data_IF_882729027614
#
_entry.id   IF_882729027614
#
_cell.length_a   1.000
_cell.length_b   1.000
_cell.length_c   1.000
_cell.angle_alpha   90.00
_cell.angle_beta   90.00
_cell.angle_gamma   90.00
#
_symmetry.space_group_name_H-M   'P 1'
#
loop_
_entity.id
_entity.type
_entity.pdbx_description
1 polymer ?
#
# COMPACT_ATOMS: atom_id res chain seq x y z
N UNK A 1 33.32 11.19 -17.86
CA UNK A 1 33.55 10.91 -16.33
C UNK A 1 31.92 10.77 -15.78
N UNK A 2 31.05 10.09 -16.10
CA UNK A 2 29.90 9.17 -15.32
C UNK A 2 29.73 8.63 -14.14
N UNK A 3 31.04 7.56 -14.02
CA UNK A 3 31.08 6.50 -13.24
C UNK A 3 31.66 7.02 -11.84
N UNK A 4 32.51 8.16 -11.43
CA UNK A 4 32.65 8.75 -10.26
C UNK A 4 30.94 9.83 -9.90
N UNK A 5 30.17 10.01 -10.82
CA UNK A 5 29.33 10.56 -10.49
C UNK A 5 28.07 10.16 -9.25
N UNK A 6 27.82 9.06 -9.65
CA UNK A 6 27.08 8.12 -8.43
C UNK A 6 27.30 8.04 -6.92
N UNK A 7 28.98 7.50 -6.93
CA UNK A 7 29.97 7.61 -5.97
C UNK A 7 30.25 9.15 -4.97
N UNK A 8 29.83 9.84 -5.93
CA UNK A 8 30.53 11.16 -5.11
C UNK A 8 28.90 11.77 -4.97
N UNK A 9 27.84 11.68 -5.60
CA UNK A 9 26.36 12.10 -4.72
C UNK A 9 26.30 11.46 -3.79
N UNK A 10 26.12 9.95 -3.51
CA UNK A 10 26.33 9.13 -2.38
C UNK A 10 27.29 9.73 -1.05
N UNK A 11 28.99 9.63 -1.31
CA UNK A 11 29.36 10.70 -0.60
C UNK A 11 29.03 11.63 0.03
N UNK A 12 28.13 12.81 -0.71
CA UNK A 12 28.00 14.30 -0.52
C UNK A 12 26.52 13.92 0.50
N UNK A 13 25.61 12.92 0.21
CA UNK A 13 24.47 12.70 0.93
C UNK A 13 24.71 11.97 2.36
N UNK A 14 26.26 11.05 2.29
CA UNK A 14 26.29 10.25 3.48
C UNK A 14 26.81 11.43 5.20
N UNK A 15 27.62 12.73 4.19
CA UNK A 15 28.59 13.61 4.83
C UNK A 15 27.36 14.78 5.51
N UNK A 16 26.33 14.28 4.63
CA UNK A 16 25.02 15.63 5.38
C UNK A 16 24.32 15.07 6.36
N UNK A 17 24.17 13.47 6.07
CA UNK A 17 23.35 12.91 7.23
C UNK A 17 23.71 13.92 8.70
N UNK A 18 25.05 13.84 9.27
CA UNK A 18 25.20 14.20 10.57
C UNK A 18 24.92 15.55 11.23
N UNK A 19 24.77 16.81 9.97
CA UNK A 19 23.99 17.72 9.95
C UNK A 19 22.47 18.14 9.97
N UNK A 20 22.09 17.02 9.12
CA UNK A 20 20.38 16.83 9.14
C UNK A 20 20.26 16.19 10.59
N UNK A 21 20.84 15.39 11.38
CA UNK A 21 20.51 15.26 12.48
C UNK A 21 20.83 15.85 13.18
N UNK A 22 22.03 16.71 13.41
CA UNK A 22 21.84 17.51 14.64
C UNK A 22 20.76 18.88 14.49
N UNK A 23 20.54 19.13 13.03
CA UNK A 23 19.24 19.78 12.94
C UNK A 23 18.24 19.36 13.54
N UNK A 24 18.21 17.86 12.87
CA UNK A 24 16.33 17.33 13.71
C UNK A 24 16.38 17.24 15.36
N UNK A 25 17.91 16.83 16.08
CA UNK A 25 17.71 17.19 17.32
C UNK A 25 16.92 18.25 18.16
N UNK A 26 17.10 19.74 17.55
CA UNK A 26 16.99 20.75 17.79
C UNK A 26 15.46 20.76 17.91
N UNK A 27 14.40 20.00 17.63
CA UNK A 27 13.31 19.94 17.92
C UNK A 27 12.95 18.76 18.45
N UNK A 28 11.97 18.65 19.41
CA UNK A 28 11.85 17.85 20.40
C UNK A 28 10.70 16.51 19.29
N UNK A 29 10.06 17.05 18.71
CA UNK A 29 9.15 15.99 17.82
C UNK A 29 9.89 15.10 16.85
N UNK A 30 10.86 15.80 16.43
CA UNK A 30 11.95 15.58 15.55
C UNK A 30 12.70 14.66 15.91
N UNK A 31 13.37 14.79 16.89
CA UNK A 31 14.40 13.88 17.79
C UNK A 31 13.21 12.53 18.13
N UNK A 32 11.73 12.77 18.72
CA UNK A 32 10.99 11.34 19.11
C UNK A 32 11.68 10.32 17.61
N UNK A 33 11.01 11.12 16.46
CA UNK A 33 10.82 10.60 15.36
C UNK A 33 11.87 10.10 14.91
N UNK A 34 13.57 10.17 15.13
CA UNK A 34 14.57 10.14 14.75
C UNK A 34 14.65 8.55 15.49
N UNK A 35 14.29 8.86 17.14
CA UNK A 35 14.61 7.39 17.67
C UNK A 35 13.62 6.06 17.36
N UNK A 36 12.09 6.58 17.15
CA UNK A 36 11.37 5.38 17.46
C UNK A 36 10.76 5.34 15.33
N UNK A 37 10.84 5.69 14.61
CA UNK A 37 10.86 5.52 12.93
C UNK A 37 11.84 4.39 12.70
N UNK A 38 12.79 3.93 12.88
CA UNK A 38 13.40 3.40 12.55
C UNK A 38 12.07 1.73 12.83
N UNK A 39 11.73 1.16 13.82
CA UNK A 39 10.84 0.42 13.35
C UNK A 39 9.88 -0.02 12.83
N UNK A 40 9.20 0.70 12.24
CA UNK A 40 8.03 1.31 11.69
C UNK A 40 8.39 0.85 10.38
N UNK A 41 9.82 1.68 9.61
CA UNK A 41 10.30 1.50 8.53
C UNK A 41 11.05 -0.12 8.22
N UNK A 42 11.84 -0.87 9.47
CA UNK A 42 12.48 -1.80 8.73
C UNK A 42 11.30 -3.53 8.99
N UNK A 43 10.49 -3.19 9.34
CA UNK A 43 9.14 -4.02 9.61
C UNK A 43 8.05 -3.81 8.28
N UNK A 44 7.91 -2.73 7.66
CA UNK A 44 7.36 -2.47 6.32
C UNK A 44 8.31 -2.78 5.73
N UNK A 45 9.84 -2.51 5.50
CA UNK A 45 10.94 -2.87 4.34
C UNK A 45 10.77 -4.39 4.67
N UNK A 46 10.82 -5.03 5.55
CA UNK A 46 10.75 -6.77 5.67
C UNK A 46 9.45 -7.42 5.00
N UNK A 47 8.08 -6.70 5.00
CA UNK A 47 7.03 -7.09 4.49
C UNK A 47 6.88 -6.58 3.13
N UNK A 48 7.37 -5.57 2.70
CA UNK A 48 7.45 -5.16 1.18
C UNK A 48 8.91 -6.22 0.65
N UNK A 49 9.86 -6.68 1.18
CA UNK A 49 10.64 -7.61 0.47
C UNK A 49 9.94 -8.65 0.30
N UNK A 50 8.63 -9.51 0.72
CA UNK A 50 8.17 -10.25 0.98
C UNK A 50 7.57 -10.74 -0.70
N UNK A 51 6.72 -9.08 -1.12
CA UNK A 51 5.90 -8.68 -2.14
C UNK A 51 6.94 -8.79 -2.92
N UNK A 52 7.98 -8.32 -2.87
CA UNK A 52 9.08 -8.32 -3.66
C UNK A 52 9.46 -9.30 -4.86
N UNK A 53 10.17 -10.61 -3.33
CA UNK A 53 10.24 -11.93 -3.89
C UNK A 53 9.40 -12.49 -4.56
N UNK A 54 8.08 -12.46 -4.11
CA UNK A 54 7.08 -12.70 -5.31
C UNK A 54 6.82 -12.44 -6.93
N UNK A 55 7.14 -10.76 -7.12
CA UNK A 55 7.36 -10.63 -8.03
C UNK A 55 8.21 -10.87 -8.81
N UNK A 56 9.63 -10.90 -8.13
CA UNK A 56 10.80 -11.40 -8.73
C UNK A 56 10.44 -12.92 -9.54
N UNK A 57 9.94 -13.81 -8.50
CA UNK A 57 10.06 -15.05 -8.71
C UNK A 57 8.78 -15.11 -10.37
N UNK A 58 7.97 -14.48 -10.05
CA UNK A 58 6.35 -14.93 -10.97
C UNK A 58 7.52 -13.77 -12.22
N UNK A 59 7.97 -13.05 -12.56
CA UNK A 59 8.18 -11.77 -13.75
C UNK A 59 9.49 -12.54 -14.30
N UNK A 60 10.39 -13.58 -13.49
CA UNK A 60 11.31 -14.24 -14.07
C UNK A 60 10.68 -15.69 -14.90
N UNK A 61 9.46 -15.62 -14.79
CA UNK A 61 8.87 -17.12 -15.70
C UNK A 61 7.95 -16.12 -16.82
N UNK A 62 8.23 -16.38 -18.42
CA UNK A 62 8.39 -15.81 -19.36
C UNK A 62 6.45 -15.88 -19.82
N UNK A 63 6.08 -16.28 -19.31
CA UNK A 63 4.51 -16.57 -18.63
C UNK A 63 4.20 -15.16 -18.02
N UNK A 64 4.67 -14.65 -17.81
CA UNK A 64 3.94 -13.80 -16.66
C UNK A 64 4.92 -12.70 -16.32
N UNK A 65 5.60 -12.70 -17.30
CA UNK A 65 6.82 -10.93 -17.41
C UNK A 65 5.75 -9.81 -17.64
N UNK A 66 4.29 -9.77 -18.23
CA UNK A 66 3.31 -8.64 -18.08
C UNK A 66 2.79 -7.87 -16.89
N UNK A 67 3.23 -8.54 -16.02
CA UNK A 67 2.77 -8.53 -14.63
C UNK A 67 3.13 -7.36 -13.95
N UNK A 68 4.81 -7.20 -14.22
CA UNK A 68 5.52 -6.11 -13.88
C UNK A 68 4.78 -4.74 -13.84
N UNK A 69 4.05 -4.41 -15.35
CA UNK A 69 3.43 -3.00 -15.59
C UNK A 69 1.92 -3.05 -14.89
N UNK A 70 1.66 -3.83 -14.07
CA UNK A 70 0.42 -3.76 -13.34
C UNK A 70 0.37 -3.90 -12.10
N UNK A 71 2.19 -3.76 -11.16
CA UNK A 71 2.41 -4.44 -10.34
C UNK A 71 2.38 -2.34 -9.48
N UNK A 72 2.54 -1.73 -10.25
CA UNK A 72 2.72 -0.39 -9.55
C UNK A 72 1.50 0.21 -9.67
N UNK A 73 0.28 0.21 -10.55
CA UNK A 73 -0.89 0.50 -10.15
C UNK A 73 -1.48 -0.43 -9.33
N UNK A 74 -1.34 -1.67 -9.08
CA UNK A 74 -2.10 -2.29 -7.88
C UNK A 74 -1.98 -1.69 -6.30
N UNK A 75 -0.07 -1.44 -6.33
CA UNK A 75 0.26 -1.77 -4.91
C UNK A 75 0.18 -0.12 -5.20
N UNK A 76 0.28 0.92 -5.61
CA UNK A 76 0.16 2.09 -5.96
C UNK A 76 -1.08 2.91 -5.31
N UNK A 77 -1.90 2.31 -6.56
CA UNK A 77 -3.98 2.75 -5.72
C UNK A 77 -4.53 2.36 -4.59
N UNK A 78 -3.73 0.43 -4.06
CA UNK A 78 -4.35 -0.17 -2.91
C UNK A 78 -3.41 0.97 -1.52
N UNK A 79 -2.09 1.56 -1.63
CA UNK A 79 -1.52 1.81 -0.92
C UNK A 79 -1.55 3.19 -0.36
N UNK A 80 -1.98 4.27 -1.32
CA UNK A 80 -2.06 5.58 -1.23
C UNK A 80 -3.60 5.64 -0.85
N UNK A 81 -4.92 4.59 -1.20
CA UNK A 81 -5.93 4.66 -0.80
C UNK A 81 -5.93 4.64 1.24
N UNK A 82 -5.57 3.30 1.11
CA UNK A 82 -5.02 3.09 3.06
C UNK A 82 -4.48 4.23 3.74
N UNK A 83 -3.39 4.67 3.48
CA UNK A 83 -2.89 5.45 3.73
C UNK A 83 -3.24 6.86 4.25
N UNK A 84 -4.61 7.31 3.17
CA UNK A 84 -5.46 8.72 3.36
C UNK A 84 -6.52 8.20 4.38
N UNK A 85 -6.93 6.71 3.81
CA UNK A 85 -8.02 6.20 5.29
C UNK A 85 -7.13 6.39 6.80
N UNK A 86 -5.98 5.64 6.51
CA UNK A 86 -5.30 5.52 8.11
C UNK A 86 -4.85 7.20 8.56
N UNK A 87 -4.49 8.48 7.52
CA UNK A 87 -4.29 9.66 8.03
C UNK A 87 -5.63 10.63 8.43
N UNK A 88 -6.91 9.80 7.78
CA UNK A 88 -7.83 10.75 8.48
C UNK A 88 -8.61 9.68 10.27
N UNK A 89 -8.33 8.52 10.26
CA UNK A 89 -8.48 8.26 11.56
C UNK A 89 -8.08 8.98 12.48
N UNK A 90 -6.47 8.98 12.36
CA UNK A 90 -5.48 9.70 12.63
C UNK A 90 -6.15 10.94 13.02
N UNK A 91 -6.59 11.74 12.34
CA UNK A 91 -6.68 12.84 12.52
C UNK A 91 -8.03 12.91 13.34
N UNK A 92 -9.08 12.45 13.20
CA UNK A 92 -10.39 11.94 13.76
C UNK A 92 -9.96 11.95 15.21
N UNK A 93 -8.75 11.11 15.75
CA UNK A 93 -8.07 10.48 17.04
C UNK A 93 -7.19 12.15 17.53
N UNK A 94 -6.55 12.74 16.94
CA UNK A 94 -5.89 13.72 17.27
C UNK A 94 -7.15 14.89 17.79
N UNK A 95 -8.20 14.91 17.15
CA UNK A 95 -9.24 15.98 17.38
C UNK A 95 -9.76 15.49 18.65
N UNK A 96 -10.03 14.47 18.85
CA UNK A 96 -11.26 14.15 19.25
C UNK A 96 -11.09 13.34 21.22
N UNK A 97 -9.64 12.80 21.09
CA UNK A 97 -8.82 12.01 22.01
C UNK A 97 -7.79 12.41 22.57
N UNK A 98 -7.23 12.32 23.28
CA UNK A 98 -6.05 11.89 23.90
C UNK A 98 -5.30 10.66 23.40
N UNK A 99 -4.09 10.77 23.02
CA UNK A 99 -2.86 9.44 22.92
C UNK A 99 -2.66 8.52 24.10
N UNK A 100 -3.14 7.22 23.53
CA UNK A 100 -3.79 6.12 24.65
C UNK A 100 -5.14 5.84 25.09
N UNK A 101 -6.06 7.18 24.67
CA UNK A 101 -7.28 6.86 25.52
C UNK A 101 -8.27 7.01 23.75
N UNK A 102 -9.09 5.85 23.94
CA UNK A 102 -10.02 6.02 22.15
C UNK A 102 -11.58 6.59 23.33
N UNK A 103 -11.97 7.60 22.18
CA UNK A 103 -13.08 8.10 22.02
C UNK A 103 -14.09 7.20 22.47
N UNK A 104 -15.62 7.56 23.20
CA UNK A 104 -16.50 6.84 23.51
C UNK A 104 -16.87 6.05 21.93
N UNK A 105 -16.93 6.29 21.35
CA UNK A 105 -17.77 6.10 19.39
C UNK A 105 -16.45 5.17 18.95
N UNK A 106 -15.41 4.89 19.54
CA UNK A 106 -14.71 4.12 18.74
C UNK A 106 -13.76 3.05 19.86
N UNK A 107 -14.65 3.02 20.83
CA UNK A 107 -14.28 2.06 22.24
C UNK A 107 -13.88 0.77 22.10
N UNK A 108 -14.75 0.35 20.89
CA UNK A 108 -14.82 -1.62 20.40
C UNK A 108 -12.71 -1.37 20.09
N UNK A 109 -12.59 -2.66 20.50
CA UNK A 109 -11.33 -3.01 20.36
C UNK A 109 -11.07 -3.55 19.02
N UNK A 110 -12.37 -4.27 18.85
CA UNK A 110 -12.08 -5.46 17.71
C UNK A 110 -13.07 -4.87 16.21
N UNK A 111 -13.52 -3.55 15.92
CA UNK A 111 -14.60 -3.41 15.11
C UNK A 111 -14.47 -4.65 14.11
N UNK A 112 -15.92 -5.32 13.54
CA UNK A 112 -16.65 -6.09 12.84
C UNK A 112 -16.00 -5.57 10.79
N UNK A 113 -16.06 -6.34 9.93
CA UNK A 113 -16.31 -5.62 8.99
C UNK A 113 -17.36 -4.69 8.86
N UNK A 114 -18.56 -5.42 9.22
CA UNK A 114 -19.41 -4.54 9.17
C UNK A 114 -19.90 -3.33 9.78
N UNK A 115 -18.85 -2.86 10.88
CA UNK A 115 -18.98 -1.96 11.71
C UNK A 115 -17.99 -0.73 10.70
N UNK A 116 -16.95 -1.55 9.90
CA UNK A 116 -15.71 -0.62 9.36
C UNK A 116 -16.58 0.00 8.04
N UNK A 117 -17.39 -0.71 7.53
CA UNK A 117 -17.65 -0.33 6.10
C UNK A 117 -19.76 0.22 5.78
N UNK A 118 -20.17 0.02 7.33
CA UNK A 118 -21.58 -0.05 7.30
C UNK A 118 -21.96 0.43 8.42
N UNK A 119 -21.51 1.09 8.83
CA UNK A 119 -21.48 2.17 10.23
C UNK A 119 -21.99 3.50 9.50
N UNK A 120 -22.70 3.94 10.15
CA UNK A 120 -23.28 5.55 9.87
C UNK A 120 -21.72 6.64 10.38
N UNK A 121 -20.79 6.47 11.29
CA UNK A 121 -19.70 6.67 11.32
C UNK A 121 -18.62 7.31 10.12
N UNK A 122 -18.30 8.78 10.73
CA UNK A 122 -17.59 9.49 9.23
C UNK A 122 -16.09 8.54 8.99
N UNK A 123 -15.63 7.97 9.85
CA UNK A 123 -14.75 6.83 9.18
C UNK A 123 -14.96 6.09 8.38
N UNK A 124 -16.29 5.30 8.52
CA UNK A 124 -16.97 4.30 7.83
C UNK A 124 -17.66 4.97 6.35
N UNK A 125 -17.62 5.89 6.26
CA UNK A 125 -18.31 6.99 5.26
C UNK A 125 -17.10 7.41 4.29
N UNK A 126 -15.88 7.62 4.80
CA UNK A 126 -14.78 7.55 4.02
C UNK A 126 -14.25 6.33 3.35
N UNK A 127 -14.19 4.97 4.01
CA UNK A 127 -13.90 4.36 3.74
C UNK A 127 -14.73 3.36 2.44
N UNK A 128 -16.08 3.75 2.42
CA UNK A 128 -16.95 3.37 1.88
C UNK A 128 -16.47 4.42 0.16
N UNK A 129 -16.68 5.79 0.62
CA UNK A 129 -16.45 6.51 -0.97
C UNK A 129 -14.58 5.63 -1.48
N UNK A 130 -13.62 5.65 -0.69
CA UNK A 130 -12.38 5.34 -1.20
C UNK A 130 -12.77 3.70 -1.92
N UNK A 131 -13.27 3.20 -1.56
CA UNK A 131 -13.59 1.35 -1.69
C UNK A 131 -14.29 1.97 -3.27
N UNK A 132 -15.71 2.48 -3.34
CA UNK A 132 -15.97 2.78 -4.64
C UNK A 132 -15.01 3.50 -6.01
N UNK A 133 -14.02 4.36 -5.37
CA UNK A 133 -13.25 4.76 -6.15
C UNK A 133 -12.01 3.86 -6.56
N UNK A 134 -11.74 2.54 -6.40
CA UNK A 134 -11.15 1.85 -6.70
C UNK A 134 -11.82 1.31 -8.52
N UNK A 135 -12.78 0.84 -8.52
CA UNK A 135 -13.21 0.43 -9.87
C UNK A 135 -13.35 1.38 -10.58
N UNK A 136 -13.42 2.40 -10.87
CA UNK A 136 -12.92 3.86 -12.04
C UNK A 136 -11.37 4.08 -11.95
N UNK A 137 -10.77 4.07 -10.75
CA UNK A 137 -9.37 4.67 -10.62
C UNK A 137 -8.74 3.34 -11.12
N UNK A 138 -8.93 1.94 -10.92
CA UNK A 138 -8.10 1.11 -12.06
C UNK A 138 -8.36 1.13 -13.15
N UNK A 139 -9.81 1.00 -13.84
CA UNK A 139 -9.87 0.86 -15.43
C UNK A 139 -9.49 2.30 -15.95
N UNK A 140 -9.25 3.40 -15.28
CA UNK A 140 -8.31 4.74 -16.10
C UNK A 140 -7.10 4.27 -16.23
N UNK A 141 -6.22 3.52 -15.31
CA UNK A 141 -5.15 2.96 -15.18
C UNK A 141 -4.90 2.44 -16.14
N UNK A 142 -5.51 0.76 -16.59
CA UNK A 142 -5.25 -0.20 -17.48
C UNK A 142 -5.83 0.31 -18.57
N UNK A 143 -6.77 1.77 -19.10
CA UNK A 143 -7.04 1.83 -20.31
C UNK A 143 -5.72 2.23 -20.52
N UNK A 144 -4.99 3.44 -19.84
CA UNK A 144 -3.70 4.05 -19.59
C UNK A 144 -2.36 2.89 -20.14
N UNK A 145 -2.77 1.88 -19.93
CA UNK A 145 -1.95 0.76 -20.13
C UNK A 145 -1.60 -0.12 -21.21
N UNK A 146 -2.99 0.06 -21.73
CA UNK A 146 -3.68 -0.29 -22.95
C UNK A 146 -2.96 0.55 -24.22
N UNK A 147 -3.38 1.73 -23.81
CA UNK A 147 -2.39 3.09 -24.80
C UNK A 147 -1.06 2.99 -25.18
N UNK A 148 -0.57 3.28 -23.65
CA UNK A 148 1.02 3.32 -23.47
C UNK A 148 1.49 1.70 -24.26
N UNK A 149 1.11 0.26 -23.96
CA UNK A 149 1.71 -0.73 -24.74
C UNK A 149 1.83 -1.14 -26.03
N UNK A 150 0.79 -0.20 -26.48
CA UNK A 150 0.70 -0.40 -28.30
C UNK A 150 -0.50 -1.09 -28.50
N UNK A 151 -1.64 -2.04 -27.68
CA UNK A 151 -2.32 -2.88 -27.76
C UNK A 151 -1.49 -4.53 -27.89
N UNK A 152 -0.39 -4.44 -27.58
CA UNK A 152 0.21 -6.16 -27.47
C UNK A 152 -0.17 -6.51 -26.59
N UNK A 153 -0.55 -6.08 -25.39
CA UNK A 153 -1.29 -6.87 -24.04
C UNK A 153 -2.80 -6.88 -24.82
N UNK A 154 -3.26 -8.02 -24.49
CA UNK A 154 -4.71 -8.19 -25.04
C UNK A 154 -5.09 -8.25 -23.43
N UNK A 155 -5.97 -6.96 -23.24
CA UNK A 155 -6.96 -7.22 -21.87
C UNK A 155 -8.26 -7.28 -21.78
N UNK A 156 -7.99 -9.04 -21.76
CA UNK A 156 -9.08 -9.96 -22.29
C UNK A 156 -10.27 -9.61 -20.90
N UNK A 157 -10.95 -9.44 -21.47
CA UNK A 157 -11.99 -9.38 -20.65
C UNK A 157 -12.59 -9.82 -19.14
N UNK A 158 -12.00 -11.43 -19.41
CA UNK A 158 -11.76 -12.51 -18.22
C UNK A 158 -10.67 -11.59 -17.52
N UNK A 159 -9.73 -11.07 -17.86
CA UNK A 159 -8.39 -10.42 -16.79
C UNK A 159 -8.62 -9.24 -16.45
N UNK A 160 -9.60 -8.41 -16.92
CA UNK A 160 -10.01 -7.27 -15.98
C UNK A 160 -11.35 -7.70 -15.36
N UNK A 161 -12.40 -8.70 -15.10
CA UNK A 161 -12.78 -8.92 -14.28
C UNK A 161 -11.96 -9.36 -13.09
N UNK A 162 -11.36 -10.14 -13.24
CA UNK A 162 -9.89 -11.08 -12.21
C UNK A 162 -9.12 -9.92 -11.44
N UNK A 163 -8.97 -8.88 -12.25
CA UNK A 163 -8.03 -7.61 -12.07
C UNK A 163 -8.61 -7.09 -10.84
N UNK A 164 -9.74 -6.85 -11.40
CA UNK A 164 -10.58 -5.75 -10.26
C UNK A 164 -11.37 -6.62 -9.33
N UNK A 165 -11.28 -7.65 -9.70
CA UNK A 165 -11.85 -8.39 -8.20
C UNK A 165 -10.63 -8.57 -7.05
N UNK A 166 -9.26 -9.11 -7.95
CA UNK A 166 -8.42 -9.03 -6.87
C UNK A 166 -7.69 -7.51 -6.20
N UNK A 167 -8.10 -6.28 -6.77
CA UNK A 167 -7.73 -4.97 -6.26
C UNK A 167 -8.65 -4.75 -5.17
N UNK A 168 -9.95 -5.15 -5.45
CA UNK A 168 -11.57 -4.90 -4.48
C UNK A 168 -10.65 -5.68 -3.31
N UNK A 169 -10.55 -6.98 -3.17
CA UNK A 169 -9.83 -7.46 -2.42
C UNK A 169 -8.82 -7.00 -1.78
N UNK A 170 -8.14 -6.54 -2.35
CA UNK A 170 -6.77 -5.87 -1.54
C UNK A 170 -7.42 -5.18 -0.57
N UNK A 171 -8.05 -3.57 -1.23
CA UNK A 171 -8.08 -2.51 -0.67
C UNK A 171 -9.21 -2.76 0.59
N UNK A 172 -10.17 -3.46 -0.03
CA UNK A 172 -11.20 -3.94 0.77
C UNK A 172 -10.44 -4.65 2.47
N UNK A 173 -9.42 -5.11 2.17
CA UNK A 173 -8.85 -5.64 3.39
C UNK A 173 -7.67 -4.64 4.06
N UNK A 174 -7.18 -4.05 2.93
CA UNK A 174 -6.23 -2.73 3.71
C UNK A 174 -7.41 -2.01 4.67
N UNK A 175 -8.37 -1.26 3.76
CA UNK A 175 -9.61 -0.15 5.06
C UNK A 175 -9.80 -0.88 6.43
N UNK A 176 -9.83 -2.44 5.96
CA UNK A 176 -10.49 -3.00 7.44
C UNK A 176 -9.07 -3.02 7.97
N UNK A 177 -8.01 -3.47 7.66
CA UNK A 177 -6.83 -3.54 8.55
C UNK A 177 -6.46 -2.53 9.37
N UNK A 178 -6.63 -1.10 8.46
CA UNK A 178 -6.57 0.20 8.60
C UNK A 178 -7.11 0.80 9.78
N UNK A 179 -8.70 0.02 9.99
CA UNK A 179 -9.06 0.36 11.44
C UNK A 179 -8.39 -0.08 12.45
N UNK A 180 -8.22 -1.12 12.33
CA UNK A 180 -7.59 -1.95 13.59
C UNK A 180 -6.32 -1.62 13.70
N UNK A 181 -5.60 -1.13 12.84
CA UNK A 181 -3.87 -0.98 13.16
C UNK A 181 -3.44 0.48 13.71
N UNK A 182 -4.60 1.70 13.15
CA UNK A 182 -4.87 2.67 13.63
C UNK A 182 -5.16 3.19 15.60
N UNK A 183 -5.91 2.22 15.87
CA UNK A 183 -6.59 2.06 16.72
C UNK A 183 -5.91 1.11 18.18
N UNK A 184 -4.97 0.61 17.44
CA UNK A 184 -4.14 -0.19 18.13
C UNK A 184 -2.81 0.37 18.51
N UNK A 185 -1.83 1.13 17.50
CA UNK A 185 -1.05 2.35 17.63
C UNK A 185 -1.55 3.21 18.57
N UNK A 186 -2.40 3.78 18.40
CA UNK A 186 -3.16 5.12 19.13
C UNK A 186 -3.04 4.83 21.02
N UNK A 187 -3.90 3.36 21.13
CA UNK A 187 -3.90 2.89 22.04
C UNK A 187 -2.54 2.61 23.16
N UNK A 188 -1.73 2.84 22.38
CA UNK A 188 -0.13 2.63 22.23
C UNK A 188 0.49 3.70 23.06
N UNK A 189 0.22 4.80 22.61
CA UNK A 189 0.21 6.26 22.64
C UNK A 189 1.34 6.57 21.26
N UNK A 190 1.30 6.04 20.43
CA UNK A 190 2.26 6.03 19.74
C UNK A 190 1.14 6.64 18.13
N UNK A 191 1.73 7.60 17.26
CA UNK A 191 1.25 8.26 16.40
C UNK A 191 0.88 7.56 15.16
N UNK A 192 -0.16 6.95 15.04
CA UNK A 192 -0.38 6.28 14.16
C UNK A 192 -0.36 6.75 12.81
N UNK A 193 0.28 8.33 12.07
CA UNK A 193 0.84 8.32 10.73
C UNK A 193 2.56 8.46 10.77
N UNK A 194 2.78 7.80 11.74
CA UNK A 194 4.40 7.37 11.63
C UNK A 194 4.40 5.79 11.57
N UNK A 195 3.31 4.96 12.34
CA UNK A 195 3.21 3.50 11.98
C UNK A 195 2.75 2.75 11.31
N UNK A 196 1.42 3.08 11.21
CA UNK A 196 0.46 2.80 10.84
C UNK A 196 0.79 2.45 9.28
N UNK A 197 0.87 3.56 8.34
CA UNK A 197 0.73 4.34 7.19
C UNK A 197 2.42 3.15 6.32
N UNK A 198 3.79 3.32 7.22
CA UNK A 198 4.21 2.26 6.24
C UNK A 198 4.09 0.71 6.58
N UNK A 199 3.33 0.31 7.77
CA UNK A 199 2.44 -1.23 8.08
C UNK A 199 1.41 -0.71 6.57
N UNK A 200 0.32 -0.27 6.34
CA UNK A 200 -0.70 -0.72 5.51
C UNK A 200 0.28 -0.67 4.13
N UNK A 201 0.79 0.24 3.81
CA UNK A 201 1.19 0.84 2.94
C UNK A 201 2.07 -1.17 1.79
N UNK A 202 3.16 -1.58 3.35
CA UNK A 202 3.67 -2.37 3.04
C UNK A 202 3.10 -3.85 2.79
N UNK A 203 2.20 -3.93 3.58
CA UNK A 203 1.27 -5.09 3.34
C UNK A 203 0.39 -5.10 2.28
N UNK A 204 -0.13 -3.40 2.05
CA UNK A 204 -0.58 -3.50 0.47
C UNK A 204 0.19 -3.68 -0.86
N UNK A 205 1.64 -3.56 -0.77
CA UNK A 205 2.30 -4.18 -1.63
C UNK A 205 2.53 -5.74 -1.71
N UNK A 206 2.78 -6.09 -0.31
CA UNK A 206 2.56 -7.62 0.02
C UNK A 206 1.31 -8.72 -1.09
N UNK A 207 0.17 -8.12 -0.61
CA UNK A 207 -1.19 -8.79 -0.55
C UNK A 207 -1.39 -8.14 -2.42
N UNK A 208 -1.01 -7.13 -2.95
CA UNK A 208 -1.54 -6.42 -4.51
C UNK A 208 -0.17 -7.13 -5.04
N UNK A 209 0.59 -7.39 -4.77
CA UNK A 209 1.36 -8.46 -5.62
C UNK A 209 1.43 -9.38 -5.59
N UNK A 210 0.64 -10.20 -4.70
CA UNK A 210 -0.17 -11.88 -4.34
C UNK A 210 -1.22 -12.22 -5.05
N UNK A 211 -1.93 -11.38 -5.09
CA UNK A 211 -3.42 -11.22 -6.03
C UNK A 211 -3.39 -11.14 -6.91
N UNK A 212 -2.46 -10.04 -7.64
CA UNK A 212 -2.17 -10.10 -8.68
C UNK A 212 -1.14 -11.39 -9.33
N UNK A 213 -0.40 -12.02 -8.76
CA UNK A 213 -0.32 -13.42 -9.27
C UNK A 213 -0.86 -14.58 -9.48
N UNK A 214 -2.02 -14.75 -8.32
CA UNK A 214 -3.29 -15.57 -8.10
C UNK A 214 -3.98 -15.65 -9.57
N UNK A 215 -4.22 -13.62 -9.89
CA UNK A 215 -5.07 -13.19 -11.23
C UNK A 215 -4.09 -14.10 -12.59
N UNK A 216 -3.05 -13.24 -12.79
CA UNK A 216 -2.18 -14.14 -14.00
C UNK A 216 -2.30 -15.50 -13.85
N UNK A 217 -2.09 -16.24 -12.88
CA UNK A 217 -2.36 -17.83 -12.86
C UNK A 217 -3.29 -18.51 -13.18
N UNK A 218 -4.21 -17.58 -12.99
CA UNK A 218 -6.17 -18.40 -12.94
C UNK A 218 -6.00 -17.89 -14.49
N UNK A 219 -5.95 -16.80 -15.46
CA UNK A 219 -6.06 -16.71 -16.50
C UNK A 219 -5.47 -17.92 -17.37
N UNK A 220 -4.23 -17.90 -17.04
CA UNK A 220 -3.45 -19.09 -17.38
C UNK A 220 -3.70 -20.34 -17.68
N UNK A 221 -4.75 -20.75 -16.49
CA UNK A 221 -5.35 -22.05 -16.40
C UNK A 221 -6.17 -22.15 -17.01
N UNK A 222 -7.24 -20.72 -17.49
CA UNK A 222 -8.44 -20.65 -18.09
C UNK A 222 -8.52 -20.59 -19.39
N UNK A 223 -7.70 -19.98 -20.27
CA UNK A 223 -6.95 -20.07 -21.33
C UNK A 223 -6.76 -21.04 -21.99
N UNK A 224 -6.07 -21.83 -21.43
CA UNK A 224 -5.29 -23.15 -21.50
C UNK A 224 -4.03 -22.51 -21.52
N UNK A 225 -2.86 -23.78 -21.85
CA UNK A 225 -1.15 -23.44 -22.28
C UNK A 225 -0.94 -22.82 -23.60
N UNK A 226 -1.82 -22.60 -24.86
CA UNK A 226 -1.65 -22.59 -25.90
C UNK A 226 -1.48 -21.21 -26.15
N UNK A 227 -1.81 -20.08 -25.66
CA UNK A 227 -1.26 -18.75 -25.83
C UNK A 227 -0.19 -18.15 -24.50
N UNK A 228 0.75 -18.17 -25.62
CA UNK A 228 2.03 -17.03 -24.93
C UNK A 228 1.36 -15.84 -24.41
N UNK A 229 1.08 -15.37 -23.76
CA UNK A 229 0.67 -13.87 -23.00
C UNK A 229 1.74 -12.89 -23.08
N UNK A 230 2.47 -12.82 -24.00
CA UNK A 230 3.48 -12.17 -24.47
C UNK A 230 4.18 -12.14 -25.80
N UNK A 231 3.53 -11.79 -26.80
CA UNK A 231 4.42 -10.91 -28.03
C UNK A 231 3.68 -9.54 -28.79
#
# INVERSE_FOLDING_TARGET
DLKYLSPLICAVFIILIPLWVAIAKQSPSLAEVLKSGWQPVIVAMSISSIGGLILDKTVTDPNFEGMAVFTPVINGVGGNLVAIQASRISTFLHFWSMPGVLPYKMRQNWPNPCTTFFSSEVNSKSARVLFLLVIPGHLVFLYTIHLLQGGHTSLSFIFVILYLTAALLQVGILLYVADIIVRLMWRKALDPDNFSIPYLTALGDLLGTGFLAVCFRLVWLIRGADMKLGN
#
